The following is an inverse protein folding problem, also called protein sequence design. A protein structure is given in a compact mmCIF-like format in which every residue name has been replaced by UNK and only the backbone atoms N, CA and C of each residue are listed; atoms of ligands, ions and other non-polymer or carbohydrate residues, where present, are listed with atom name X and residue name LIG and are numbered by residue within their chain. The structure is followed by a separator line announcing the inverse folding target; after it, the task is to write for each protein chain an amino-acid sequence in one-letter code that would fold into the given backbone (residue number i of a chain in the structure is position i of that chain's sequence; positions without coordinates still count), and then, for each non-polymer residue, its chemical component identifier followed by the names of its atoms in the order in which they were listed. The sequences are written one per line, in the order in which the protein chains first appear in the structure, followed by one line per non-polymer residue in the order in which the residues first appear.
data_IF_131284026630
#
_entry.id   IF_131284026630
#
_cell.length_a   1.000
_cell.length_b   1.000
_cell.length_c   1.000
_cell.angle_alpha   90.00
_cell.angle_beta   90.00
_cell.angle_gamma   90.00
#
_symmetry.space_group_name_H-M   'P 1'
#
loop_
_entity.id
_entity.type
_entity.pdbx_description
1 polymer ?
#
# COMPACT_ATOMS: atom_id res chain seq x y z
N UNK A 1 -30.91 -7.65 1.38
CA UNK A 1 -30.18 -7.68 2.24
C UNK A 1 -29.74 -9.50 2.75
N UNK A 2 -31.27 -9.75 2.73
CA UNK A 2 -31.27 -11.17 3.50
C UNK A 2 -30.29 -12.64 2.58
N UNK A 3 -30.23 -12.10 1.41
CA UNK A 3 -29.70 -13.25 0.55
C UNK A 3 -28.16 -13.36 1.07
N UNK A 4 -27.71 -11.91 0.33
CA UNK A 4 -26.21 -11.03 0.11
C UNK A 4 -25.69 -11.63 1.57
N UNK A 5 -26.31 -11.16 2.88
CA UNK A 5 -25.33 -11.58 4.09
C UNK A 5 -25.48 -12.98 4.61
N UNK A 6 -25.86 -13.77 4.15
CA UNK A 6 -26.01 -15.33 4.72
C UNK A 6 -24.67 -16.17 3.88
N UNK A 7 -24.65 -15.29 1.91
CA UNK A 7 -23.25 -15.83 1.51
C UNK A 7 -22.09 -15.66 1.75
N UNK A 8 -21.90 -14.38 2.69
CA UNK A 8 -20.57 -14.01 2.85
C UNK A 8 -20.12 -13.91 4.41
N UNK A 9 -21.40 -14.56 4.96
CA UNK A 9 -21.16 -14.76 6.70
C UNK A 9 -19.62 -16.11 6.87
N UNK A 10 -18.78 -15.61 7.92
CA UNK A 10 -17.89 -16.91 8.16
C UNK A 10 -18.36 -17.25 9.47
N UNK A 11 -17.49 -18.13 9.88
CA UNK A 11 -17.43 -18.83 11.60
C UNK A 11 -17.36 -17.66 12.29
N UNK A 12 -16.10 -16.60 12.09
CA UNK A 12 -15.22 -15.89 12.92
C UNK A 12 -14.74 -14.62 12.08
N UNK A 13 -14.40 -14.65 11.28
CA UNK A 13 -14.01 -13.66 10.35
C UNK A 13 -15.19 -12.08 9.97
N UNK A 14 -16.16 -12.74 9.59
CA UNK A 14 -17.14 -12.23 9.87
C UNK A 14 -18.48 -12.28 10.44
N UNK A 15 -19.29 -12.49 11.78
CA UNK A 15 -20.43 -12.69 12.00
C UNK A 15 -21.31 -11.85 11.49
N UNK A 16 -22.38 -12.37 11.61
CA UNK A 16 -23.83 -11.54 11.30
C UNK A 16 -24.46 -12.07 12.22
N UNK A 17 -25.18 -11.17 13.03
CA UNK A 17 -26.50 -11.27 14.38
C UNK A 17 -27.53 -10.85 13.59
N UNK A 18 -28.58 -11.01 13.96
CA UNK A 18 -29.72 -10.26 14.08
C UNK A 18 -30.78 -10.41 15.40
N UNK A 19 -31.29 -9.11 15.61
CA UNK A 19 -32.31 -8.83 16.18
C UNK A 19 -33.57 -8.70 15.86
N UNK A 20 -34.79 -8.28 16.48
CA UNK A 20 -35.95 -7.85 16.01
C UNK A 20 -36.08 -6.79 15.03
N UNK A 21 -34.81 -5.84 15.83
CA UNK A 21 -34.94 -4.35 15.03
C UNK A 21 -33.46 -3.96 14.07
N UNK A 22 -32.61 -4.68 14.63
CA UNK A 22 -31.58 -4.18 13.86
C UNK A 22 -30.47 -5.12 13.28
N UNK A 23 -29.65 -5.66 12.48
CA UNK A 23 -28.26 -6.43 12.34
C UNK A 23 -27.42 -5.89 12.92
N UNK A 24 -26.60 -6.83 13.49
CA UNK A 24 -25.10 -6.99 14.17
C UNK A 24 -24.08 -7.54 13.27
N UNK A 25 -23.21 -6.68 13.22
CA UNK A 25 -21.89 -7.18 12.12
C UNK A 25 -20.88 -6.53 13.03
N UNK A 26 -19.83 -7.89 12.93
CA UNK A 26 -19.00 -8.29 13.83
C UNK A 26 -18.18 -8.91 13.18
N UNK A 27 -16.58 -7.86 12.72
CA UNK A 27 -15.37 -8.17 12.00
C UNK A 27 -14.36 -8.86 13.49
N UNK A 28 -13.65 -10.40 13.04
CA UNK A 28 -12.86 -10.40 13.80
C UNK A 28 -11.38 -10.89 13.20
N UNK A 29 -10.49 -10.70 13.71
CA UNK A 29 -9.18 -10.66 13.41
C UNK A 29 -8.42 -12.35 14.32
N UNK A 30 -8.62 -13.40 14.31
CA UNK A 30 -9.02 -14.01 15.17
C UNK A 30 -7.32 -15.41 14.78
N UNK A 31 -6.34 -15.03 13.93
CA UNK A 31 -4.60 -15.35 14.27
C UNK A 31 -4.44 -14.25 13.40
N UNK A 32 -3.08 -13.51 14.33
CA UNK A 32 -1.79 -12.94 13.43
C UNK A 32 -1.17 -13.23 14.08
N UNK A 33 0.44 -13.16 12.87
CA UNK A 33 1.71 -13.50 13.20
C UNK A 33 2.30 -12.03 14.04
N UNK A 34 1.42 -10.55 14.28
CA UNK A 34 1.90 -9.36 15.13
C UNK A 34 1.02 -9.11 16.28
N UNK A 35 0.82 -10.12 17.21
CA UNK A 35 0.76 -9.84 18.73
C UNK A 35 0.45 -8.93 19.29
N UNK A 36 1.69 -8.22 18.85
CA UNK A 36 1.95 -6.67 19.77
C UNK A 36 1.26 -5.40 19.25
N UNK A 37 0.57 -5.87 18.19
CA UNK A 37 -0.10 -4.77 16.97
C UNK A 37 -1.55 -3.87 17.50
N UNK A 38 -1.61 -4.97 18.92
CA UNK A 38 -3.25 -4.55 19.95
C UNK A 38 -2.52 -4.00 20.97
N UNK A 39 -1.27 -4.27 21.49
CA UNK A 39 -0.72 -4.05 22.57
C UNK A 39 -0.67 -2.52 23.07
N UNK A 40 0.01 -1.93 22.10
CA UNK A 40 0.57 -0.28 22.50
C UNK A 40 -0.58 0.62 22.05
N UNK A 41 -1.87 0.47 21.60
CA UNK A 41 -3.30 1.04 21.59
C UNK A 41 -3.89 0.70 22.44
N UNK A 42 -5.16 1.31 22.86
CA UNK A 42 -6.61 0.83 23.84
C UNK A 42 -7.46 0.72 22.83
N UNK A 43 -7.43 0.69 21.47
CA UNK A 43 -8.13 0.15 20.16
C UNK A 43 -8.42 1.23 19.97
N UNK A 44 -8.89 2.66 20.77
CA UNK A 44 -9.58 4.29 20.20
C UNK A 44 -8.74 4.74 18.91
N UNK A 45 -7.92 4.16 18.33
CA UNK A 45 -7.41 4.75 17.27
C UNK A 45 -8.17 3.80 15.89
N UNK A 46 -8.22 2.23 16.12
CA UNK A 46 -9.05 1.92 15.34
C UNK A 46 -10.36 1.90 15.33
N UNK A 47 -11.13 2.19 16.38
CA UNK A 47 -12.61 2.73 16.18
C UNK A 47 -12.72 3.88 15.35
N UNK A 48 -12.10 4.81 15.88
CA UNK A 48 -12.41 5.92 14.97
C UNK A 48 -12.07 5.86 13.65
N UNK A 49 -11.41 5.31 12.69
CA UNK A 49 -10.95 4.91 11.41
C UNK A 49 -12.10 3.68 10.84
N UNK A 50 -12.85 2.96 11.53
CA UNK A 50 -13.43 1.89 11.33
C UNK A 50 -14.87 2.71 11.40
N UNK A 51 -15.63 3.54 12.42
CA UNK A 51 -16.83 4.22 12.53
C UNK A 51 -17.75 4.53 11.43
N UNK A 52 -16.57 5.22 9.83
CA UNK A 52 -17.31 5.57 9.19
C UNK A 52 -18.00 4.28 8.29
N UNK A 53 -17.23 2.93 8.28
CA UNK A 53 -18.13 1.74 7.76
C UNK A 53 -19.53 2.01 7.96
N UNK A 54 -20.16 2.08 9.36
CA UNK A 54 -21.37 2.15 9.36
C UNK A 54 -22.61 2.88 8.48
N UNK A 55 -21.89 4.59 8.02
CA UNK A 55 -22.38 4.79 7.40
C UNK A 55 -22.83 4.59 5.72
N UNK A 56 -21.77 4.12 5.80
CA UNK A 56 -21.33 3.16 4.22
C UNK A 56 -22.42 2.13 3.78
N UNK A 57 -22.23 1.50 5.14
CA UNK A 57 -23.25 0.11 4.92
C UNK A 57 -24.92 0.79 4.95
N UNK A 58 -25.13 1.57 5.76
CA UNK A 58 -26.21 2.21 5.51
C UNK A 58 -27.00 2.74 4.56
N UNK A 59 -25.70 3.24 3.88
CA UNK A 59 -25.98 3.82 2.40
C UNK A 59 -26.10 2.57 1.08
N UNK A 60 -25.72 1.42 1.32
CA UNK A 60 -25.56 0.67 0.64
C UNK A 60 -24.45 0.26 0.07
N UNK A 61 -23.49 0.50 0.63
CA UNK A 61 -22.03 0.11 0.11
C UNK A 61 -21.76 -1.35 0.55
N UNK A 62 -21.67 -2.41 -0.31
CA UNK A 62 -21.66 -3.85 0.41
C UNK A 62 -19.75 -4.14 0.84
N UNK A 63 -19.16 -3.50 0.19
CA UNK A 63 -17.58 -3.43 0.38
C UNK A 63 -17.04 -4.51 1.25
N UNK A 64 -17.84 -3.33 2.74
CA UNK A 64 -16.97 -4.32 3.63
C UNK A 64 -17.69 -5.43 4.62
N UNK A 65 -18.80 -5.82 3.44
CA UNK A 65 -19.10 -7.31 3.90
C UNK A 65 -18.61 -8.11 3.07
N UNK A 66 -17.98 -8.22 2.37
CA UNK A 66 -17.47 -8.50 0.93
C UNK A 66 -15.48 -8.86 1.45
N UNK A 67 -15.24 -7.55 2.18
CA UNK A 67 -13.72 -7.41 2.68
C UNK A 67 -14.02 -8.50 3.88
N UNK A 68 -14.55 -8.40 4.78
CA UNK A 68 -15.19 -9.37 6.10
C UNK A 68 -15.20 -10.85 5.61
N UNK A 69 -15.84 -11.11 4.47
CA UNK A 69 -15.60 -12.63 3.86
C UNK A 69 -14.41 -13.28 3.53
N UNK A 70 -13.60 -12.23 2.56
CA UNK A 70 -11.91 -12.18 2.39
C UNK A 70 -11.30 -12.27 3.01
N UNK A 71 -11.27 -12.23 4.92
CA UNK A 71 -10.84 -11.73 5.53
C UNK A 71 -10.97 -14.19 6.23
N UNK A 72 -12.33 -14.16 6.05
CA UNK A 72 -12.66 -15.43 6.34
C UNK A 72 -11.96 -16.48 5.45
N UNK A 73 -11.61 -15.68 3.86
CA UNK A 73 -11.16 -16.99 2.78
C UNK A 73 -9.08 -17.26 3.62
N UNK A 74 -8.67 -16.04 4.01
CA UNK A 74 -7.78 -16.23 4.78
C UNK A 74 -7.48 -16.71 6.05
N UNK A 75 -8.03 -16.70 6.56
CA UNK A 75 -8.23 -17.33 8.10
C UNK A 75 -8.38 -19.11 7.24
N UNK A 76 -8.63 -19.35 6.02
CA UNK A 76 -9.23 -20.99 6.06
C UNK A 76 -10.75 -21.36 5.90
N UNK A 77 -11.30 -20.08 7.08
CA UNK A 77 -13.28 -20.28 7.41
C UNK A 77 -13.72 -20.68 6.27
N UNK A 78 -13.08 -20.55 4.62
CA UNK A 78 -13.87 -20.70 3.62
C UNK A 78 -13.18 -22.08 2.98
N UNK A 79 -14.29 -22.90 2.41
CA UNK A 79 -13.35 -23.97 1.64
C UNK A 79 -13.07 -23.72 0.27
N UNK A 80 -11.76 -23.96 -0.01
CA UNK A 80 -11.28 -23.68 -1.86
C UNK A 80 -12.65 -24.12 -2.48
N UNK A 81 -12.83 -24.86 -2.46
CA UNK A 81 -13.82 -25.29 -3.31
C UNK A 81 -15.42 -24.06 -3.52
N UNK A 82 -15.45 -23.64 -2.45
CA UNK A 82 -16.77 -22.73 -2.30
C UNK A 82 -16.71 -21.45 -3.41
N UNK A 83 -18.01 -21.56 -4.05
CA UNK A 83 -18.32 -20.03 -4.63
C UNK A 83 -17.94 -19.29 -4.40
N UNK A 84 -17.20 -17.67 -4.82
CA UNK A 84 -16.88 -16.35 -4.48
C UNK A 84 -19.13 -15.73 -4.82
N UNK A 85 -18.68 -15.03 -3.57
CA UNK A 85 -19.68 -14.09 -3.63
C UNK A 85 -19.81 -13.14 -4.55
N UNK A 86 -20.90 -12.36 -5.33
CA UNK A 86 -20.39 -11.41 -6.17
C UNK A 86 -19.61 -10.51 -6.06
N UNK A 87 -18.53 -10.78 -6.68
CA UNK A 87 -17.63 -8.81 -5.95
C UNK A 87 -18.62 -7.70 -6.17
N UNK A 88 -18.64 -6.89 -4.89
CA UNK A 88 -19.17 -5.12 -4.97
C UNK A 88 -18.81 -4.50 -5.81
N UNK A 89 -19.09 -3.39 -6.68
CA UNK A 89 -18.38 -2.80 -7.60
C UNK A 89 -17.14 -1.48 -6.48
N UNK A 90 -16.18 -1.15 -7.01
CA UNK A 90 -15.43 -0.53 -6.72
C UNK A 90 -14.40 -0.87 -5.44
N UNK A 91 -14.38 -2.15 -5.65
CA UNK A 91 -12.89 -2.91 -4.91
C UNK A 91 -11.66 -2.27 -5.11
N UNK A 92 -11.23 -1.99 -6.46
CA UNK A 92 -10.30 -1.04 -6.75
C UNK A 92 -10.08 0.24 -6.06
N UNK A 93 -10.98 1.11 -5.69
CA UNK A 93 -10.81 1.82 -4.86
C UNK A 93 -11.58 1.84 -4.04
N UNK A 94 -10.80 1.62 -2.47
CA UNK A 94 -11.32 1.23 -1.49
C UNK A 94 -11.72 2.87 -0.25
N UNK A 95 -12.36 3.44 0.37
CA UNK A 95 -12.68 4.41 1.10
C UNK A 95 -11.36 4.26 2.34
N UNK A 96 -11.27 5.53 2.98
CA UNK A 96 -10.30 5.16 4.21
C UNK A 96 -10.54 4.31 5.02
N UNK A 97 -11.94 4.08 5.58
CA UNK A 97 -12.58 3.35 6.39
C UNK A 97 -12.56 1.75 6.07
N UNK A 98 -13.05 1.38 4.86
CA UNK A 98 -12.07 0.27 4.10
C UNK A 98 -11.21 -0.09 4.16
N UNK A 99 -9.66 0.59 3.82
CA UNK A 99 -8.71 0.50 4.08
C UNK A 99 -8.11 0.13 5.68
N UNK A 100 -8.76 0.83 6.06
CA UNK A 100 -8.31 0.57 7.45
C UNK A 100 -9.19 -0.67 7.66
N UNK A 101 -10.58 -0.94 7.28
CA UNK A 101 -10.66 -2.70 7.75
C UNK A 101 -10.35 -3.36 7.42
N UNK A 102 -9.52 -3.24 5.60
CA UNK A 102 -8.37 -4.10 5.03
C UNK A 102 -7.01 -4.17 5.94
N UNK A 103 -6.96 -3.24 6.57
CA UNK A 103 -5.50 -3.07 7.57
C UNK A 103 -5.58 -3.64 8.76
N UNK A 104 -7.34 -3.76 9.57
CA UNK A 104 -7.38 -4.44 10.54
C UNK A 104 -7.29 -5.73 10.52
N UNK A 105 -7.94 -6.36 9.22
CA UNK A 105 -8.17 -7.61 9.43
C UNK A 105 -7.48 -8.49 8.22
N UNK A 106 -6.15 -7.60 8.55
CA UNK A 106 -4.83 -8.41 7.69
C UNK A 106 -5.49 -9.38 5.85
N UNK A 107 -5.94 -8.29 5.51
CA UNK A 107 -6.56 -8.91 4.32
C UNK A 107 -5.28 -8.74 3.03
N UNK A 108 -4.76 -9.74 2.32
CA UNK A 108 -3.46 -9.49 1.49
C UNK A 108 -4.31 -8.66 0.73
N UNK A 109 -2.60 -8.09 0.26
CA UNK A 109 -2.83 -7.34 -0.82
C UNK A 109 -3.58 -7.31 -2.23
N UNK A 110 -2.23 -8.46 -2.47
CA UNK A 110 -2.84 -9.18 -4.04
C UNK A 110 -3.99 -10.09 -3.74
N UNK A 111 -4.66 -10.48 -2.73
CA UNK A 111 -5.76 -11.30 -2.75
C UNK A 111 -6.80 -10.08 -3.23
N UNK A 112 -6.85 -8.84 -2.61
CA UNK A 112 -7.46 -7.97 -3.07
C UNK A 112 -7.52 -7.22 -4.25
N UNK A 113 -6.46 -7.68 -4.99
CA UNK A 113 -6.08 -7.26 -6.70
C UNK A 113 -6.61 -8.11 -7.25
N UNK A 114 -6.73 -9.51 -6.87
CA UNK A 114 -7.42 -10.84 -7.69
C UNK A 114 -8.81 -10.20 -7.40
N UNK A 115 -9.81 -10.15 -6.25
CA UNK A 115 -10.44 -9.82 -6.00
C UNK A 115 -11.01 -8.62 -7.39
N UNK A 116 -10.16 -7.24 -7.31
CA UNK A 116 -11.04 -6.12 -7.85
C UNK A 116 -10.59 -6.21 -9.49
N UNK A 117 -10.15 -7.25 -10.23
CA UNK A 117 -10.06 -7.26 -11.41
C UNK A 117 -11.14 -6.85 -12.26
N UNK A 118 -12.34 -7.95 -12.36
CA UNK A 118 -13.64 -7.32 -12.54
C UNK A 118 -14.02 -5.45 -12.76
N UNK A 119 -13.45 -4.70 -11.43
CA UNK A 119 -13.72 -3.65 -11.29
C UNK A 119 -12.38 -2.82 -12.19
N UNK A 120 -11.52 -3.31 -12.66
CA UNK A 120 -10.54 -2.92 -13.00
C UNK A 120 -10.92 -2.22 -14.62
N UNK A 121 -11.43 -3.94 -14.83
CA UNK A 121 -12.09 -3.64 -16.02
C UNK A 121 -12.78 -2.59 -16.99
N UNK A 122 -13.98 -2.33 -15.77
CA UNK A 122 -15.00 -1.44 -15.63
C UNK A 122 -14.45 0.13 -15.95
N UNK A 123 -13.38 0.45 -14.87
CA UNK A 123 -12.62 1.83 -14.86
C UNK A 123 -12.48 2.65 -16.04
N UNK A 124 -11.63 1.23 -17.39
CA UNK A 124 -11.64 1.81 -18.48
C UNK A 124 -12.40 2.88 -19.30
N UNK A 125 -13.74 2.37 -18.91
CA UNK A 125 -15.01 2.32 -19.56
C UNK A 125 -15.95 3.53 -19.06
N UNK A 126 -15.24 4.36 -17.92
CA UNK A 126 -15.78 5.49 -17.49
C UNK A 126 -17.25 5.93 -18.53
N UNK A 127 -17.17 6.62 -19.23
CA UNK A 127 -17.89 7.09 -20.22
C UNK A 127 -19.46 6.34 -20.62
N UNK A 128 -19.41 4.82 -20.17
CA UNK A 128 -20.37 4.10 -20.45
C UNK A 128 -21.28 4.27 -19.39
N UNK A 129 -20.58 4.52 -17.83
CA UNK A 129 -21.61 3.98 -17.12
C UNK A 129 -22.72 5.29 -16.83
N UNK A 130 -21.96 6.66 -17.62
CA UNK A 130 -23.35 7.63 -17.20
C UNK A 130 -24.59 7.79 -18.07
N UNK A 131 -24.12 6.68 -19.10
CA UNK A 131 -25.07 6.66 -20.22
C UNK A 131 -25.99 5.44 -19.67
N UNK A 132 -25.30 4.57 -19.06
CA UNK A 132 -26.41 3.16 -18.61
C UNK A 132 -27.22 4.01 -17.48
N UNK A 133 -26.72 4.89 -16.51
CA UNK A 133 -27.16 5.59 -15.22
C UNK A 133 -28.42 5.92 -16.00
N UNK A 134 -28.45 6.88 -17.08
CA UNK A 134 -29.35 7.64 -17.68
C UNK A 134 -30.31 6.56 -18.36
N UNK A 135 -30.19 5.60 -18.55
CA UNK A 135 -31.17 4.86 -19.42
C UNK A 135 -31.92 4.16 -18.16
N UNK A 136 -31.20 3.57 -17.46
CA UNK A 136 -31.59 3.35 -15.55
C UNK A 136 -32.74 4.28 -15.11
N UNK A 137 -32.10 5.11 -14.65
CA UNK A 137 -33.24 6.60 -14.36
C UNK A 137 -34.39 6.81 -15.48
N UNK A 138 -34.40 6.74 -16.47
CA UNK A 138 -35.21 6.48 -17.63
C UNK A 138 -36.62 5.87 -17.42
N UNK A 139 -36.15 4.51 -17.35
CA UNK A 139 -36.81 3.16 -16.60
C UNK A 139 -37.30 3.72 -15.65
N UNK A 140 -36.99 4.29 -14.29
CA UNK A 140 -37.29 3.96 -12.77
C UNK A 140 -38.89 4.08 -12.62
N UNK A 141 -39.29 3.81 -12.46
CA UNK A 141 -40.96 4.05 -12.23
C UNK A 141 -41.58 4.98 -11.56
N UNK A 142 -42.07 6.22 -11.89
CA UNK A 142 -42.39 7.40 -11.15
C UNK A 142 -42.41 6.94 -9.25
N UNK A 143 -43.52 5.81 -9.29
CA UNK A 143 -43.70 5.65 -7.41
C UNK A 143 -42.77 5.38 -6.91
N UNK A 144 -41.71 4.77 -7.71
CA UNK A 144 -40.01 4.88 -7.07
C UNK A 144 -39.40 5.79 -6.86
N UNK A 145 -39.71 6.87 -7.91
CA UNK A 145 -38.75 8.01 -7.84
C UNK A 145 -39.67 9.32 -7.00
N UNK A 146 -40.66 9.28 -6.94
CA UNK A 146 -41.58 9.81 -5.88
C UNK A 146 -40.86 9.57 -4.44
N UNK A 147 -40.58 8.23 -4.52
CA UNK A 147 -40.53 7.64 -2.61
C UNK A 147 -39.41 8.00 -2.67
N UNK A 148 -38.37 8.04 -3.49
CA UNK A 148 -36.48 8.38 -2.82
C UNK A 148 -36.56 10.08 -2.71
N UNK A 149 -37.28 10.85 -3.53
CA UNK A 149 -37.47 12.38 -3.23
C UNK A 149 -38.12 12.41 -1.79
N UNK A 150 -39.04 11.77 -1.38
CA UNK A 150 -39.91 11.71 -0.24
C UNK A 150 -38.57 11.33 1.25
N UNK A 151 -37.95 9.93 1.14
CA UNK A 151 -37.12 10.04 1.73
C UNK A 151 -35.78 10.78 2.07
N UNK A 152 -35.40 11.35 0.63
CA UNK A 152 -34.01 12.88 0.80
C UNK A 152 -34.89 13.88 1.77
N UNK A 153 -36.24 14.31 1.64
CA UNK A 153 -36.55 15.65 1.93
C UNK A 153 -36.90 15.39 3.62
N UNK A 154 -37.24 13.79 4.25
CA UNK A 154 -37.56 13.43 5.25
C UNK A 154 -36.06 13.57 5.56
N UNK A 155 -34.73 13.72 5.20
CA UNK A 155 -33.89 13.59 6.37
C UNK A 155 -33.38 11.57 6.01
N UNK A 156 -33.69 10.90 5.58
CA UNK A 156 -33.53 9.90 5.55
C UNK A 156 -32.89 9.40 4.13
N UNK A 157 -31.91 10.04 3.78
CA UNK A 157 -30.66 10.24 2.59
C UNK A 157 -30.25 8.61 2.31
N UNK A 158 -29.65 7.86 3.32
CA UNK A 158 -28.97 7.03 3.68
C UNK A 158 -29.52 5.69 3.02
N UNK A 159 -31.58 6.01 3.44
CA UNK A 159 -32.05 5.08 3.30
C UNK A 159 -32.25 5.28 1.80
N UNK A 160 -33.07 6.14 1.34
CA UNK A 160 -33.22 6.67 -0.01
C UNK A 160 -31.25 5.91 -1.44
N UNK A 161 -30.42 6.49 -0.71
CA UNK A 161 -29.37 6.01 -1.28
C UNK A 161 -29.17 4.41 -1.24
N UNK A 162 -28.92 3.90 -0.85
CA UNK A 162 -29.00 2.32 -0.21
C UNK A 162 -30.55 1.98 -1.28
N UNK A 163 -31.67 1.94 -1.21
CA UNK A 163 -32.45 1.51 -2.08
C UNK A 163 -32.40 1.54 -3.41
N UNK A 164 -31.93 3.26 -3.86
CA UNK A 164 -31.78 3.33 -5.31
C UNK A 164 -30.41 2.15 -5.90
N UNK A 165 -29.49 2.28 -4.74
CA UNK A 165 -28.28 1.67 -5.26
C UNK A 165 -28.70 0.12 -5.89
N UNK A 166 -29.24 -0.29 -4.69
CA UNK A 166 -29.67 -2.04 -4.80
C UNK A 166 -30.44 -2.18 -5.71
N UNK A 167 -31.71 -1.26 -6.37
CA UNK A 167 -32.32 -1.21 -7.51
C UNK A 167 -31.88 -1.51 -8.92
N UNK A 168 -30.35 -0.52 -9.02
CA UNK A 168 -30.00 -0.54 -9.87
C UNK A 168 -28.71 -1.17 -9.99
N UNK A 169 -28.33 -2.38 -9.04
CA UNK A 169 -27.48 -2.93 -8.76
C UNK A 169 -28.45 -4.91 -9.37
N UNK A 170 -29.83 -4.15 -8.95
CA UNK A 170 -30.55 -5.27 -9.40
C UNK A 170 -30.63 -5.32 -11.15
N UNK A 171 -30.74 -4.41 -11.58
CA UNK A 171 -31.65 -4.08 -12.75
C UNK A 171 -29.98 -4.57 -13.68
N UNK A 172 -28.93 -4.02 -13.48
CA UNK A 172 -27.59 -4.22 -14.08
C UNK A 172 -27.50 -5.76 -14.24
N UNK A 173 -27.74 -6.61 -13.21
CA UNK A 173 -27.91 -8.49 -13.06
C UNK A 173 -29.05 -8.62 -14.04
N UNK A 174 -30.03 -8.05 -14.42
CA UNK A 174 -30.71 -8.43 -15.16
C UNK A 174 -30.64 -8.80 -16.54
N UNK A 175 -30.24 -6.91 -16.64
CA UNK A 175 -29.95 -6.83 -18.43
C UNK A 175 -28.47 -7.96 -18.62
N UNK A 176 -27.46 -8.32 -17.82
CA UNK A 176 -26.38 -9.23 -18.28
C UNK A 176 -26.95 -10.28 -18.18
N UNK A 177 -27.98 -10.77 -17.71
CA UNK A 177 -28.58 -12.21 -17.77
C UNK A 177 -29.43 -12.11 -19.17
N UNK A 178 -29.39 -11.47 -19.74
CA UNK A 178 -30.44 -11.28 -21.10
C UNK A 178 -28.93 -11.79 -22.24
N UNK A 179 -28.41 -11.38 -22.09
CA UNK A 179 -27.10 -11.72 -23.21
C UNK A 179 -26.03 -12.80 -22.93
N UNK A 180 -25.95 -13.48 -22.14
CA UNK A 180 -24.78 -14.58 -22.26
C UNK A 180 -25.33 -15.80 -21.50
N UNK A 181 -24.61 -16.69 -21.47
CA UNK A 181 -24.54 -17.69 -19.75
C UNK A 181 -24.23 -17.37 -19.00
N UNK A 182 -24.48 -17.53 -17.39
CA UNK A 182 -24.33 -16.80 -16.67
C UNK A 182 -22.83 -16.95 -16.33
N UNK A 183 -22.19 -15.98 -16.35
CA UNK A 183 -20.86 -15.73 -15.47
C UNK A 183 -20.34 -16.66 -14.77
N UNK A 184 -19.54 -17.61 -15.25
CA UNK A 184 -18.79 -18.75 -14.18
C UNK A 184 -18.65 -18.01 -12.64
N UNK A 185 -19.03 -18.24 -11.53
CA UNK A 185 -18.18 -17.56 -10.27
C UNK A 185 -17.33 -18.64 -9.95
N UNK A 186 -16.31 -17.38 -10.16
CA UNK A 186 -15.17 -18.22 -9.10
C UNK A 186 -14.90 -18.95 -8.21
N UNK A 187 -14.45 -20.09 -8.40
CA UNK A 187 -13.79 -20.70 -7.06
C UNK A 187 -13.19 -19.91 -5.87
N UNK A 188 -13.12 -19.90 -4.24
CA UNK A 188 -11.75 -19.77 -3.53
C UNK A 188 -10.42 -20.23 -4.00
N UNK A 189 -9.92 -21.02 -4.18
CA UNK A 189 -9.19 -21.71 -5.28
C UNK A 189 -8.69 -20.66 -6.28
N UNK A 190 -9.60 -20.37 -7.41
CA UNK A 190 -9.15 -19.82 -8.47
C UNK A 190 -9.03 -18.51 -7.91
N UNK A 191 -9.62 -17.72 -6.94
CA UNK A 191 -9.11 -16.25 -6.41
C UNK A 191 -8.02 -16.28 -6.19
N UNK A 192 -7.70 -17.38 -4.95
CA UNK A 192 -6.03 -17.99 -4.67
C UNK A 192 -5.00 -17.75 -6.07
N UNK A 193 -5.30 -18.59 -6.99
CA UNK A 193 -4.33 -18.48 -8.07
C UNK A 193 -4.26 -17.12 -8.41
N UNK A 194 -5.43 -16.54 -8.59
CA UNK A 194 -5.03 -15.18 -9.36
C UNK A 194 -4.78 -14.28 -8.32
N UNK A 195 -4.66 -14.26 -6.92
CA UNK A 195 -4.11 -13.55 -5.95
C UNK A 195 -2.28 -14.01 -6.26
N UNK A 196 -2.00 -15.43 -5.93
CA UNK A 196 -0.71 -15.62 -6.72
C UNK A 196 0.32 -15.01 -7.42
N UNK A 197 -0.65 -15.11 -8.91
CA UNK A 197 -0.15 -14.37 -10.11
C UNK A 197 -0.20 -12.77 -10.10
N UNK A 198 -0.75 -12.19 -8.93
CA UNK A 198 -0.67 -10.49 -8.69
C UNK A 198 0.41 -10.70 -8.07
N UNK A 199 0.58 -11.69 -6.67
CA UNK A 199 1.67 -11.58 -6.39
C UNK A 199 3.51 -11.80 -7.01
N UNK A 200 3.21 -12.30 -8.04
CA UNK A 200 4.31 -12.17 -8.71
C UNK A 200 4.94 -11.10 -9.24
N UNK A 201 3.52 -10.69 -10.56
CA UNK A 201 3.81 -9.51 -10.64
C UNK A 201 4.65 -8.73 -9.91
N UNK A 202 3.93 -8.31 -8.96
CA UNK A 202 4.33 -7.12 -7.68
C UNK A 202 5.70 -7.38 -7.40
N UNK A 203 6.42 -8.88 -7.00
CA UNK A 203 7.24 -8.68 -6.82
C UNK A 203 8.40 -8.97 -8.12
N UNK A 204 7.99 -9.08 -9.65
CA UNK A 204 8.74 -8.77 -10.54
C UNK A 204 9.44 -7.14 -10.70
N UNK A 205 7.89 -6.62 -10.55
CA UNK A 205 8.34 -4.89 -10.01
C UNK A 205 8.77 -4.28 -9.20
N UNK A 206 8.63 -5.22 -8.20
CA UNK A 206 9.29 -4.35 -7.05
C UNK A 206 11.19 -4.82 -7.25
N UNK A 207 11.56 -6.05 -8.10
CA UNK A 207 12.80 -6.13 -8.28
C UNK A 207 13.08 -4.93 -9.65
N UNK A 208 12.53 -4.72 -10.11
CA UNK A 208 12.87 -3.73 -11.51
C UNK A 208 12.83 -2.45 -10.69
N UNK A 209 12.02 -2.08 -9.91
CA UNK A 209 12.33 -0.51 -9.14
C UNK A 209 13.53 -0.44 -8.20
N UNK A 210 13.66 -1.61 -7.44
CA UNK A 210 14.70 -1.40 -6.65
C UNK A 210 16.32 -1.52 -7.50
N UNK A 211 16.04 -2.19 -9.05
CA UNK A 211 17.36 -2.34 -9.99
C UNK A 211 17.90 -0.33 -10.23
N UNK A 212 16.53 -0.23 -10.81
CA UNK A 212 16.36 1.36 -11.19
C UNK A 212 16.60 2.46 -10.06
N UNK A 213 16.23 2.09 -9.17
CA UNK A 213 17.17 3.24 -8.02
C UNK A 213 18.31 2.83 -8.10
N UNK A 214 18.58 1.32 -7.83
CA UNK A 214 20.11 1.51 -7.29
C UNK A 214 20.93 1.89 -8.57
N UNK A 215 20.61 1.77 -10.09
CA UNK A 215 21.09 2.69 -10.83
C UNK A 215 21.01 4.32 -11.21
N UNK A 216 19.92 4.96 -10.62
CA UNK A 216 19.88 6.04 -10.16
C UNK A 216 21.14 6.43 -9.16
N UNK A 217 21.16 5.41 -7.75
CA UNK A 217 22.03 6.27 -6.84
C UNK A 217 23.48 6.05 -7.09
N UNK A 218 23.65 4.75 -7.63
CA UNK A 218 24.85 4.68 -8.60
C UNK A 218 25.52 6.10 -9.69
N UNK A 219 24.66 6.14 -10.63
CA UNK A 219 24.57 7.37 -11.36
C UNK A 219 24.78 8.98 -10.47
N UNK A 220 24.16 9.11 -9.62
CA UNK A 220 24.60 10.31 -8.37
C UNK A 220 25.43 9.82 -7.80
N UNK A 221 26.06 8.81 -7.47
CA UNK A 221 27.21 9.12 -6.66
C UNK A 221 28.62 9.39 -7.67
N UNK A 222 28.51 8.77 -8.64
CA UNK A 222 29.87 8.52 -9.92
C UNK A 222 29.71 10.12 -10.07
N UNK A 223 28.50 11.10 -10.39
CA UNK A 223 28.58 11.99 -10.35
C UNK A 223 29.18 13.26 -9.54
N UNK A 224 28.66 12.90 -8.14
CA UNK A 224 29.10 13.51 -6.81
C UNK A 224 30.61 13.18 -7.27
N UNK A 225 31.48 11.82 -7.30
CA UNK A 225 32.67 11.86 -7.35
C UNK A 225 33.40 12.46 -8.74
N UNK A 226 32.70 12.64 -9.79
CA UNK A 226 33.37 13.81 -10.51
C UNK A 226 33.30 15.50 -10.31
N UNK A 227 32.30 15.62 -9.58
CA UNK A 227 32.68 16.92 -8.71
C UNK A 227 34.03 16.99 -8.28
N UNK A 228 33.92 15.93 -7.41
CA UNK A 228 35.09 16.13 -6.19
C UNK A 228 36.50 16.53 -7.48
N UNK A 229 36.80 15.16 -8.29
CA UNK A 229 37.54 14.95 -8.98
C UNK A 229 37.53 16.50 -10.02
N UNK A 230 36.74 17.16 -10.16
CA UNK A 230 37.01 18.48 -11.40
C UNK A 230 38.32 19.58 -10.13
N UNK A 231 38.08 19.09 -8.80
CA UNK A 231 38.99 20.22 -8.07
C UNK A 231 39.53 19.17 -6.75
N UNK A 232 40.34 18.83 -7.12
CA UNK A 232 40.88 17.99 -5.65
C UNK A 232 41.71 18.75 -5.14
N UNK A 233 42.50 19.74 -5.21
CA UNK A 233 43.20 20.67 -4.43
C UNK A 233 42.32 21.24 -3.04
N UNK A 234 41.13 21.59 -4.11
CA UNK A 234 40.28 22.58 -3.09
C UNK A 234 39.25 21.44 -2.11
N UNK A 235 39.20 20.28 -2.48
CA UNK A 235 38.71 19.27 -1.63
C UNK A 235 40.02 18.96 -0.17
N UNK A 236 41.29 18.89 -0.71
CA UNK A 236 41.86 18.99 0.11
C UNK A 236 42.48 19.79 1.35
N UNK A 237 42.35 20.99 1.20
CA UNK A 237 42.02 22.19 1.47
C UNK A 237 41.40 22.02 2.49
N UNK A 238 39.53 22.05 2.10
CA UNK A 238 38.77 21.95 3.13
C UNK A 238 38.77 20.67 4.08
N UNK A 239 39.52 19.60 3.84
CA UNK A 239 39.97 18.44 4.34
C UNK A 239 40.87 19.09 5.62
N UNK A 240 41.63 19.70 5.24
CA UNK A 240 42.56 20.23 6.36
C UNK A 240 41.54 20.93 7.30
N UNK A 241 41.31 22.34 6.62
CA UNK A 241 40.55 23.21 7.45
C UNK A 241 39.62 22.84 8.80
N UNK A 242 38.93 21.53 7.99
CA UNK A 242 37.81 20.95 8.75
C UNK A 242 38.41 20.06 9.97
N UNK A 243 39.94 19.53 9.57
CA UNK A 243 40.57 18.64 10.49
C UNK A 243 41.40 19.47 11.36
N UNK A 244 41.30 21.03 11.60
CA UNK A 244 42.19 21.86 12.15
C UNK A 244 41.11 22.41 13.68
N UNK A 245 39.53 22.51 12.75
CA UNK A 245 38.75 22.47 13.95
C UNK A 245 38.91 22.00 15.17
N UNK A 246 39.25 21.01 15.18
CA UNK A 246 39.81 20.05 16.40
C UNK A 246 38.55 19.33 17.06
N UNK A 247 37.29 19.39 16.97
CA UNK A 247 36.09 18.73 17.23
C UNK A 247 35.53 17.41 16.97
N UNK A 248 35.25 16.50 17.70
CA UNK A 248 34.24 15.19 17.09
C UNK A 248 33.80 15.24 15.69
N UNK A 249 32.86 15.90 16.03
CA UNK A 249 32.19 15.73 14.69
C UNK A 249 32.68 16.67 13.50
N UNK A 250 33.97 17.53 13.63
CA UNK A 250 34.39 17.88 12.10
C UNK A 250 35.78 16.65 11.78
N UNK A 251 35.97 15.85 12.86
CA UNK A 251 37.25 14.62 12.33
C UNK A 251 36.01 13.42 11.68
N UNK A 252 34.67 13.48 12.18
CA UNK A 252 34.01 12.56 11.17
C UNK A 252 33.36 12.91 9.88
N UNK A 253 33.38 14.37 9.99
CA UNK A 253 33.83 14.98 8.29
C UNK A 253 34.81 14.73 7.43
N UNK A 254 36.33 15.06 8.50
CA UNK A 254 37.05 14.61 7.25
C UNK A 254 37.43 13.30 6.84
N UNK A 255 36.68 12.12 8.09
CA UNK A 255 37.11 10.78 7.38
C UNK A 255 35.88 11.03 6.54
N UNK A 256 34.76 10.76 6.21
CA UNK A 256 33.97 10.96 5.23
C UNK A 256 34.47 12.14 4.07
N UNK A 257 34.97 13.07 4.21
CA UNK A 257 35.73 13.80 3.00
C UNK A 257 36.85 12.41 2.18
N UNK A 258 37.62 12.15 2.94
CA UNK A 258 38.57 11.06 2.74
C UNK A 258 38.84 10.19 2.14
N UNK A 259 37.20 9.48 2.42
CA UNK A 259 36.84 7.94 1.80
C UNK A 259 36.08 8.36 0.38
N UNK A 260 35.16 9.83 0.35
CA UNK A 260 34.81 10.38 -0.92
C UNK A 260 36.07 10.86 -2.11
N UNK A 261 37.03 11.22 -1.39
CA UNK A 261 38.18 11.45 -2.03
C UNK A 261 38.81 9.90 -2.42
N UNK A 262 39.24 9.23 -1.40
CA UNK A 262 39.73 8.03 -1.85
C UNK A 262 38.45 7.08 -3.24
N UNK A 263 37.47 7.19 -2.96
CA UNK A 263 36.44 6.84 -4.21
C UNK A 263 36.80 7.72 -5.58
N UNK A 264 36.92 9.18 -5.48
CA UNK A 264 36.90 10.12 -6.52
C UNK A 264 38.67 9.65 -7.48
N UNK A 265 39.59 9.73 -6.43
CA UNK A 265 40.71 9.04 -7.30
C UNK A 265 40.92 7.79 -7.55
N UNK A 266 40.32 7.01 -7.26
CA UNK A 266 39.90 5.57 -7.89
C UNK A 266 39.24 5.62 -9.43
N UNK A 267 37.86 6.48 -9.36
CA UNK A 267 37.64 6.58 -10.07
C UNK A 267 37.97 7.49 -11.64
N UNK A 268 38.81 8.86 -11.41
CA UNK A 268 39.30 9.71 -12.07
C UNK A 268 40.47 10.18 -12.39
N UNK A 269 41.21 8.98 -11.52
CA UNK A 269 42.40 9.19 -11.31
C UNK A 269 43.65 8.04 -10.78
N UNK A 270 44.34 8.11 -10.07
CA UNK A 270 45.11 7.40 -9.36
C UNK A 270 45.08 7.10 -8.25
N UNK A 271 44.73 5.59 -7.51
CA UNK A 271 44.86 5.45 -5.87
C UNK A 271 46.19 5.96 -5.53
N UNK A 272 47.39 5.80 -6.05
CA UNK A 272 49.02 5.86 -6.10
C UNK A 272 48.93 7.52 -5.47
N UNK A 273 48.32 8.90 -6.34
CA UNK A 273 48.21 9.64 -6.01
C UNK A 273 47.32 10.40 -4.60
N UNK A 274 46.40 9.61 -4.86
CA UNK A 274 45.43 9.56 -3.44
C UNK A 274 46.67 9.32 -2.11
N UNK A 275 47.03 8.02 -1.65
CA UNK A 275 47.61 7.16 -0.99
C UNK A 275 48.80 8.52 -0.65
N UNK A 276 49.87 9.04 -1.94
CA UNK A 276 50.75 10.02 -1.59
C UNK A 276 50.19 11.22 -1.17
N UNK A 277 48.83 12.06 -1.38
CA UNK A 277 48.08 13.09 -1.08
C UNK A 277 47.83 12.90 0.83
N UNK A 278 47.20 11.70 1.33
CA UNK A 278 47.20 11.01 2.32
C UNK A 278 48.09 11.30 3.07
N UNK A 279 49.46 10.34 2.49
CA UNK A 279 50.96 10.88 3.15
C UNK A 279 51.10 12.31 3.90
N UNK A 280 50.83 13.05 2.74
CA UNK A 280 51.34 14.12 3.17
C UNK A 280 50.28 15.05 4.50
N UNK A 281 48.72 14.63 4.56
CA UNK A 281 47.72 15.30 5.07
C UNK A 281 47.88 14.77 6.48
N UNK A 282 48.35 13.25 6.38
CA UNK A 282 49.13 12.61 7.42
C UNK A 282 50.30 12.91 8.66
N UNK A 283 51.37 13.99 7.63
CA UNK A 283 52.17 14.69 8.06
C UNK A 283 51.96 15.58 9.26
N UNK A 284 50.63 16.61 8.59
CA UNK A 284 50.07 17.60 9.38
C UNK A 284 49.43 16.98 10.53
N UNK A 285 48.84 15.84 10.34
CA UNK A 285 47.39 15.78 11.34
C UNK A 285 47.57 14.79 12.22
N UNK A 286 48.91 13.70 11.44
CA UNK A 286 49.20 12.28 12.45
C UNK A 286 49.28 12.54 13.97
N UNK A 287 49.35 13.80 14.80
CA UNK A 287 49.53 13.36 16.56
C UNK A 287 48.11 14.29 16.87
N UNK A 288 46.89 14.09 15.87
CA UNK A 288 45.69 14.08 15.86
C UNK A 288 44.64 12.76 16.67
N UNK A 289 45.27 12.19 17.75
CA UNK A 289 44.92 10.61 17.98
C UNK A 289 43.58 10.06 17.52
N UNK A 290 42.34 11.26 17.48
CA UNK A 290 41.17 10.90 17.64
C UNK A 290 40.82 10.92 16.33
N UNK A 291 41.29 11.75 15.41
CA UNK A 291 41.16 11.51 14.17
C UNK A 291 41.90 10.32 13.03
N UNK A 292 43.14 9.88 13.79
CA UNK A 292 43.74 8.36 13.38
C UNK A 292 42.95 7.70 13.42
N UNK A 293 42.59 7.17 14.69
CA UNK A 293 41.82 6.30 14.81
C UNK A 293 40.46 5.69 13.92
N UNK A 294 39.60 7.17 13.85
CA UNK A 294 38.48 7.34 12.74
C UNK A 294 39.10 6.86 11.77
N UNK A 295 40.10 7.17 10.68
CA UNK A 295 40.79 6.97 9.45
C UNK A 295 41.05 5.56 9.41
N UNK A 296 41.84 4.70 10.81
CA UNK A 296 42.42 3.66 10.83
C UNK A 296 40.64 2.52 11.23
N UNK A 297 39.60 3.27 11.57
CA UNK A 297 38.28 2.22 11.56
C UNK A 297 37.95 2.16 9.64
N UNK A 298 37.86 3.36 8.95
CA UNK A 298 37.61 3.01 7.56
C UNK A 298 38.74 2.51 6.56
N UNK A 299 39.79 1.86 7.31
CA UNK A 299 40.32 1.13 6.59
C UNK A 299 41.55 2.14 5.51
N UNK A 300 41.62 3.58 5.62
CA UNK A 300 42.18 4.51 4.97
C UNK A 300 43.47 4.95 5.42
N UNK A 301 43.82 4.40 6.51
CA UNK A 301 45.41 4.38 7.14
C UNK A 301 45.67 3.40 7.77
N UNK A 302 46.99 2.65 7.72
CA UNK A 302 47.51 1.85 8.21
C UNK A 302 48.64 2.13 9.29
N UNK A 303 48.64 1.94 10.36
CA UNK A 303 49.56 2.60 11.66
C UNK A 303 51.15 1.97 11.42
N UNK A 304 51.85 2.88 11.06
CA UNK A 304 53.30 2.32 10.88
C UNK A 304 53.24 1.73 11.94
#
# INVERSE_FOLDING_TARGET
MCFTVASVSCESALTVGRTDTHWILGWALNGSEDYDRFGDEDGRGWMGRLAPLRDELLRGDLRPLYLGWLAGVVSGEVDEDSQEPPPPPGLSRLTAAQQSLVEFLEIDRDLLTAAGLGDQQVSFADTDNDAELDVWIAELPNPEREAAIKLLLTGRSQQAERRLKLRFLAWQREQQAVGDPAPHRRTVAELQELAQSAAETRKQQEVVLRRQAEVERQAKREAYLRTLAADFERCWTAAHERAERGIASAYDDVKRALVDLADAYSLCSSRVDFDRRLSQFMVKHGKRGALVRRLVESGLWNKP
#
